data_IF_583370631602
#
_entry.id   IF_583370631602
#
_cell.length_a   1.000
_cell.length_b   1.000
_cell.length_c   1.000
_cell.angle_alpha   90.00
_cell.angle_beta   90.00
_cell.angle_gamma   90.00
#
_symmetry.space_group_name_H-M   'P 1'
#
loop_
_entity.id
_entity.type
_entity.pdbx_description
1 polymer ?
#
# COMPACT_ATOMS: atom_id res chain seq x y z
N UNK A 1 2.56 21.47 -16.54
CA UNK A 1 2.59 19.55 -16.23
C UNK A 1 3.80 19.61 -15.67
N UNK A 2 3.35 19.61 -14.19
CA UNK A 2 4.37 19.39 -13.05
C UNK A 2 4.19 17.42 -12.60
N UNK A 3 5.51 17.24 -13.35
CA UNK A 3 5.71 15.59 -13.20
C UNK A 3 5.96 15.80 -11.40
N UNK A 4 4.78 15.25 -11.28
CA UNK A 4 5.05 14.67 -9.64
C UNK A 4 6.57 14.10 -9.46
N UNK A 5 7.09 14.98 -7.92
CA UNK A 5 8.38 14.33 -7.65
C UNK A 5 8.52 12.90 -7.18
N UNK A 6 8.83 11.84 -7.65
CA UNK A 6 8.43 10.48 -7.05
C UNK A 6 9.67 10.65 -5.85
N UNK A 7 9.42 10.87 -4.91
CA UNK A 7 9.94 10.65 -3.68
C UNK A 7 10.60 9.13 -3.63
N UNK A 8 11.57 8.71 -3.51
CA UNK A 8 12.17 7.29 -3.63
C UNK A 8 11.13 6.15 -3.36
N UNK A 9 10.08 5.67 -3.72
CA UNK A 9 9.09 5.28 -3.08
C UNK A 9 9.26 3.73 -2.34
N UNK A 10 10.69 3.17 -2.75
CA UNK A 10 10.98 1.67 -1.93
C UNK A 10 11.53 1.79 -0.68
N UNK A 11 12.69 3.38 -0.24
CA UNK A 11 12.86 3.62 0.94
C UNK A 11 12.01 3.74 1.77
N UNK A 12 11.20 4.49 1.40
CA UNK A 12 10.40 5.13 2.52
C UNK A 12 8.94 3.92 2.98
N UNK A 13 8.46 2.57 2.03
CA UNK A 13 7.91 1.90 2.12
C UNK A 13 8.46 0.94 3.34
N UNK A 14 9.88 0.41 2.99
CA UNK A 14 10.65 -0.22 4.08
C UNK A 14 10.67 0.45 5.40
N UNK A 15 10.90 1.89 5.72
CA UNK A 15 10.60 2.54 6.63
C UNK A 15 9.47 2.48 7.10
N UNK A 16 8.09 2.51 6.33
CA UNK A 16 7.27 2.51 6.84
C UNK A 16 6.90 0.89 7.20
N UNK A 17 7.07 0.13 6.30
CA UNK A 17 7.82 -1.29 7.26
C UNK A 17 7.58 -1.99 8.34
N UNK A 18 8.80 -1.07 8.83
CA UNK A 18 9.98 -1.21 9.74
C UNK A 18 8.59 -0.51 10.80
N UNK A 19 8.26 0.67 11.13
CA UNK A 19 8.16 1.67 11.97
C UNK A 19 6.28 0.87 12.28
N UNK A 20 5.60 0.05 11.17
CA UNK A 20 4.34 -0.54 11.00
C UNK A 20 4.71 -1.73 12.43
N UNK A 21 5.49 -2.52 11.64
CA UNK A 21 6.15 -3.68 12.35
C UNK A 21 6.48 -3.74 14.04
N UNK A 22 7.43 -2.63 14.21
CA UNK A 22 7.42 -1.91 15.23
C UNK A 22 6.28 -2.08 16.51
N UNK A 23 5.16 -1.19 15.82
CA UNK A 23 3.95 -0.75 16.48
C UNK A 23 2.74 -2.07 16.61
N UNK A 24 3.23 -3.35 15.89
CA UNK A 24 2.40 -4.42 16.37
C UNK A 24 1.61 -4.39 15.62
N UNK A 25 1.33 -3.94 13.91
CA UNK A 25 0.59 -3.74 12.98
C UNK A 25 0.76 -4.97 12.56
N UNK A 26 -0.38 -5.84 12.33
CA UNK A 26 -0.16 -7.22 11.45
C UNK A 26 -0.53 -7.03 9.91
N UNK A 27 -1.25 -5.93 9.40
CA UNK A 27 -1.99 -5.88 7.82
C UNK A 27 -2.47 -4.07 8.08
N UNK A 28 -2.18 -3.92 6.61
CA UNK A 28 -2.52 -2.60 6.50
C UNK A 28 -4.15 -2.66 4.99
N UNK A 29 -5.25 -2.09 5.53
CA UNK A 29 -5.82 -2.15 4.67
C UNK A 29 -5.50 -0.99 3.53
N UNK A 30 -5.14 -1.45 2.51
CA UNK A 30 -5.09 -0.47 0.93
C UNK A 30 -6.39 -0.44 0.56
N UNK A 31 -7.22 0.69 0.48
CA UNK A 31 -8.46 1.34 -0.35
C UNK A 31 -8.61 2.17 -1.11
N UNK A 32 -9.53 1.66 -2.02
CA UNK A 32 -9.71 2.48 -3.54
C UNK A 32 -11.18 2.72 -3.50
N UNK A 33 -11.79 3.49 -4.22
CA UNK A 33 -13.25 3.69 -4.90
C UNK A 33 -13.18 3.36 -6.30
N UNK A 34 -14.16 2.67 -6.55
CA UNK A 34 -14.01 1.77 -7.45
C UNK A 34 -15.02 2.74 -8.64
N UNK A 35 -15.45 2.75 -9.49
CA UNK A 35 -16.11 3.45 -10.58
C UNK A 35 -17.84 3.68 -10.47
N UNK A 36 -18.19 2.86 -9.30
CA UNK A 36 -19.98 3.22 -9.05
C UNK A 36 -19.35 4.07 -7.53
N UNK A 37 -18.53 4.29 -7.10
CA UNK A 37 -18.51 5.25 -6.05
C UNK A 37 -17.91 4.34 -4.60
N UNK A 38 -17.75 2.73 -4.84
CA UNK A 38 -18.27 1.91 -3.73
C UNK A 38 -16.48 1.91 -2.89
N UNK A 39 -16.51 2.01 -1.65
CA UNK A 39 -14.78 1.66 -0.63
C UNK A 39 -14.90 0.34 -1.57
N UNK A 40 -13.88 -0.29 -1.56
CA UNK A 40 -13.32 -1.69 -1.63
C UNK A 40 -11.83 -1.44 -0.77
N UNK A 41 -11.71 -2.54 -0.30
CA UNK A 41 -10.70 -2.68 0.44
C UNK A 41 -9.42 -4.13 0.30
N UNK A 42 -8.42 -4.27 0.56
CA UNK A 42 -7.56 -5.54 0.54
C UNK A 42 -6.14 -5.08 1.30
N UNK A 43 -6.84 -6.25 2.36
CA UNK A 43 -5.42 -6.01 3.16
C UNK A 43 -4.03 -6.35 2.70
N UNK A 44 -3.05 -5.89 2.72
CA UNK A 44 -1.99 -6.73 2.47
C UNK A 44 -0.73 -6.98 3.82
N UNK A 45 -0.46 -7.81 3.94
CA UNK A 45 0.49 -8.15 5.53
C UNK A 45 1.82 -7.41 5.46
N UNK A 46 1.70 -6.81 6.81
CA UNK A 46 3.04 -5.62 6.74
C UNK A 46 4.34 -6.03 6.29
N UNK A 47 4.74 -7.15 6.35
CA UNK A 47 6.38 -7.68 6.16
C UNK A 47 5.95 -7.43 4.21
N UNK A 48 4.69 -7.70 4.02
CA UNK A 48 4.99 -7.68 2.52
C UNK A 48 5.14 -6.16 2.01
N UNK A 49 4.67 -5.04 2.44
CA UNK A 49 4.13 -3.60 2.45
C UNK A 49 5.08 -3.08 1.35
N UNK A 50 6.63 -3.50 1.80
CA UNK A 50 7.58 -2.55 0.87
C UNK A 50 7.53 -3.48 -1.04
N UNK A 51 7.18 -4.75 -0.73
CA UNK A 51 6.97 -5.31 -2.59
C UNK A 51 5.36 -4.86 -2.96
N UNK A 52 4.42 -4.64 -2.07
CA UNK A 52 3.16 -4.50 -2.58
C UNK A 52 3.57 -3.04 -3.17
N UNK A 53 4.32 -1.92 -2.48
CA UNK A 53 4.38 -1.01 -2.73
C UNK A 53 4.77 -0.52 -4.28
N UNK A 54 6.06 -1.98 -4.14
CA UNK A 54 6.80 -1.95 -6.17
C UNK A 54 6.02 -2.01 -7.47
N UNK A 55 5.38 -3.17 -6.91
CA UNK A 55 4.44 -4.06 -7.65
C UNK A 55 3.14 -3.78 -7.98
N UNK A 56 2.76 -3.03 -6.88
CA UNK A 56 0.90 -3.06 -6.70
C UNK A 56 0.68 -4.28 -6.09
N UNK A 57 -0.88 -4.27 -5.94
CA UNK A 57 -1.77 -5.19 -5.40
C UNK A 57 -2.78 -6.09 -6.19
N UNK A 58 -2.39 -6.79 -7.23
CA UNK A 58 -3.86 -7.55 -7.69
C UNK A 58 -5.44 -7.78 -7.37
N UNK A 59 -6.08 -6.98 -7.88
CA UNK A 59 -7.12 -7.29 -7.55
C UNK A 59 -8.54 -7.84 -7.97
N UNK A 60 -8.96 -8.81 -7.52
CA UNK A 60 -10.15 -9.33 -7.70
C UNK A 60 -11.78 -9.23 -7.65
N UNK A 61 -12.32 -9.00 -8.73
CA UNK A 61 -13.79 -8.00 -9.06
C UNK A 61 -15.37 -8.94 -8.23
N UNK A 62 -14.74 -9.47 -6.76
CA UNK A 62 -15.67 -9.75 -6.50
C UNK A 62 -17.46 -9.26 -6.44
#
# INVERSE_FOLDING_TARGET
MSTTQRIPAEQQAREATDRLSAAGVHGVALTWVDVAGITRVKAVPTDRLASAARTGVGMSPV
#
